data_IF_593420630654
#
_entry.id   IF_593420630654
#
_cell.length_a   1.000
_cell.length_b   1.000
_cell.length_c   1.000
_cell.angle_alpha   90.00
_cell.angle_beta   90.00
_cell.angle_gamma   90.00
#
_symmetry.space_group_name_H-M   'P 1'
#
loop_
_entity.id
_entity.type
_entity.pdbx_description
1 polymer ?
#
# COMPACT_ATOMS: atom_id res chain seq x y z
N UNK A 1 -6.31 10.64 10.53
CA UNK A 1 -7.20 8.96 10.18
C UNK A 1 -7.38 8.91 8.76
N UNK A 2 -6.66 8.29 7.92
CA UNK A 2 -7.37 8.07 6.24
C UNK A 2 -7.85 6.87 6.24
N UNK A 3 -9.41 6.81 5.79
CA UNK A 3 -9.80 5.06 5.59
C UNK A 3 -10.45 5.26 4.07
N UNK A 4 -10.06 4.81 2.89
CA UNK A 4 -10.65 4.86 1.91
C UNK A 4 -11.18 3.41 1.70
N UNK A 5 -11.89 3.39 0.46
CA UNK A 5 -12.46 2.18 -0.17
C UNK A 5 -12.19 2.37 -2.13
N UNK A 6 -11.94 1.53 -2.72
CA UNK A 6 -11.75 1.41 -4.10
C UNK A 6 -12.19 0.33 -4.49
N UNK A 7 -13.25 0.32 -5.55
CA UNK A 7 -13.31 -1.07 -6.57
C UNK A 7 -13.02 -1.22 -7.38
N UNK A 8 -11.83 -2.49 -7.63
CA UNK A 8 -10.50 -2.92 -8.87
C UNK A 8 -11.43 -4.01 -9.63
N UNK A 9 -11.53 -3.54 -11.01
CA UNK A 9 -12.02 -4.99 -11.80
C UNK A 9 -11.26 -6.02 -12.05
N UNK A 10 -10.32 -6.35 -11.21
CA UNK A 10 -9.36 -7.45 -11.03
C UNK A 10 -9.46 -8.30 -9.79
N UNK A 11 -8.74 -9.78 -10.13
CA UNK A 11 -9.06 -10.43 -8.62
C UNK A 11 -8.14 -10.30 -7.70
N UNK A 12 -8.02 -10.63 -6.55
CA UNK A 12 -7.29 -10.15 -5.70
C UNK A 12 -6.29 -10.65 -5.60
N UNK A 13 -5.70 -11.42 -6.40
CA UNK A 13 -4.19 -12.25 -6.92
C UNK A 13 -4.13 -10.99 -7.53
N UNK A 14 -3.86 -10.11 -8.77
CA UNK A 14 -3.60 -9.28 -9.09
C UNK A 14 -3.41 -7.75 -8.49
N UNK A 15 -4.54 -7.30 -7.47
CA UNK A 15 -4.36 -6.62 -6.79
C UNK A 15 -2.88 -7.04 -5.68
N UNK A 16 -2.57 -8.24 -5.28
CA UNK A 16 -2.02 -8.44 -4.47
C UNK A 16 -0.57 -8.22 -4.23
N UNK A 17 -0.57 -8.87 -5.92
CA UNK A 17 0.31 -8.89 -6.97
C UNK A 17 1.07 -7.22 -6.90
N UNK A 18 0.27 -6.67 -7.46
CA UNK A 18 0.45 -4.76 -7.42
C UNK A 18 0.68 -4.13 -6.47
N UNK A 19 0.51 -5.15 -5.21
CA UNK A 19 0.82 -4.18 -3.75
C UNK A 19 1.95 -4.95 -3.13
N UNK A 20 2.61 -6.03 -3.86
CA UNK A 20 3.57 -7.17 -3.50
C UNK A 20 5.13 -7.55 -4.39
N UNK A 21 4.51 -7.42 -5.24
CA UNK A 21 5.71 -7.55 -6.50
C UNK A 21 6.56 -6.53 -6.91
N UNK A 22 7.92 -6.21 -6.86
CA UNK A 22 8.76 -5.25 -6.80
C UNK A 22 8.61 -4.65 -8.36
N UNK A 23 8.45 -5.49 -9.24
CA UNK A 23 8.35 -5.32 -10.71
C UNK A 23 6.65 -4.64 -10.98
N UNK A 24 5.64 -5.29 -10.82
CA UNK A 24 4.58 -4.64 -10.70
C UNK A 24 4.33 -2.88 -9.94
N UNK A 25 5.33 -3.27 -8.76
CA UNK A 25 5.34 -1.96 -8.20
C UNK A 25 5.92 -0.83 -8.95
N UNK A 26 7.18 -1.23 -9.67
CA UNK A 26 7.83 -0.20 -10.14
C UNK A 26 6.95 -0.05 -11.33
N UNK A 27 6.39 -1.02 -11.89
CA UNK A 27 5.63 -0.02 -13.00
C UNK A 27 4.65 0.85 -12.77
N UNK A 28 4.32 0.99 -11.70
CA UNK A 28 2.79 1.66 -11.71
C UNK A 28 3.46 3.02 -10.74
N UNK A 29 4.15 2.68 -10.13
CA UNK A 29 5.23 3.75 -9.27
C UNK A 29 6.23 5.06 -10.03
N UNK A 30 6.94 4.19 -11.11
CA UNK A 30 7.33 5.04 -11.80
C UNK A 30 8.95 4.99 -11.45
N UNK A 31 9.16 4.25 -10.09
CA UNK A 31 10.46 4.30 -9.74
C UNK A 31 10.83 2.89 -9.17
N UNK A 32 12.06 2.67 -8.80
CA UNK A 32 12.43 1.73 -8.21
C UNK A 32 12.03 0.98 -6.83
N UNK A 33 11.59 0.18 -6.42
CA UNK A 33 10.84 -0.39 -5.53
C UNK A 33 11.63 -1.93 -4.83
N UNK A 34 11.43 -1.59 -4.20
CA UNK A 34 11.46 -3.24 -3.19
C UNK A 34 10.73 -3.63 -2.10
N UNK A 35 10.40 -4.81 -2.62
CA UNK A 35 9.01 -5.59 -1.58
C UNK A 35 9.55 -6.57 -0.72
N UNK A 36 9.52 -7.11 -0.18
CA UNK A 36 9.68 -8.63 0.88
C UNK A 36 7.96 -9.04 0.99
N UNK A 37 7.95 -10.32 1.05
CA UNK A 37 6.52 -10.68 0.57
C UNK A 37 6.41 -11.30 2.09
N UNK A 38 7.09 -11.28 3.16
CA UNK A 38 6.61 -12.13 4.48
C UNK A 38 6.40 -11.03 5.53
N UNK A 39 5.76 -11.98 6.66
CA UNK A 39 5.95 -11.14 8.04
C UNK A 39 7.44 -10.73 8.26
N UNK A 40 7.17 -9.36 8.45
CA UNK A 40 8.98 -8.61 9.40
C UNK A 40 9.65 -8.36 8.16
N UNK A 41 9.55 -8.79 6.90
CA UNK A 41 10.53 -8.08 5.42
C UNK A 41 9.93 -6.49 5.55
N UNK A 42 11.55 -6.08 4.76
CA UNK A 42 11.41 -4.57 4.69
C UNK A 42 10.86 -3.99 3.22
N UNK A 43 10.13 -3.39 3.45
CA UNK A 43 10.38 -2.60 1.85
C UNK A 43 10.80 -1.24 1.59
N UNK A 44 10.79 -0.80 0.05
CA UNK A 44 11.31 0.57 0.01
C UNK A 44 10.52 1.15 -1.35
N UNK A 45 10.03 2.17 -1.44
CA UNK A 45 9.15 2.89 -2.30
C UNK A 45 9.71 4.31 -2.58
N UNK A 46 10.16 4.86 -3.77
CA UNK A 46 10.55 6.01 -4.73
C UNK A 46 12.03 6.07 -4.24
N UNK A 47 12.57 5.18 -3.98
CA UNK A 47 13.97 5.24 -3.82
C UNK A 47 14.77 5.87 -2.48
N UNK A 48 13.61 5.22 -1.30
CA UNK A 48 13.70 5.42 0.07
C UNK A 48 13.01 7.05 0.49
N UNK A 49 11.87 7.18 -0.42
CA UNK A 49 11.28 8.56 -0.30
C UNK A 49 10.41 7.59 1.29
N UNK A 50 9.68 6.56 1.27
CA UNK A 50 8.73 5.86 1.76
C UNK A 50 9.71 4.40 1.84
N UNK A 51 9.56 4.31 3.05
CA UNK A 51 10.11 2.64 3.34
C UNK A 51 9.56 2.04 4.86
N UNK A 52 10.21 0.89 5.24
CA UNK A 52 9.34 0.25 5.80
C UNK A 52 8.97 -1.13 6.64
N UNK A 53 8.35 -2.20 7.27
CA UNK A 53 8.18 -2.96 7.72
C UNK A 53 6.84 -3.73 7.18
N UNK A 54 6.66 -4.92 7.16
CA UNK A 54 5.12 -5.67 6.72
C UNK A 54 5.27 -6.05 7.68
N UNK A 55 4.23 -5.69 8.68
CA UNK A 55 3.72 -6.11 10.22
C UNK A 55 2.54 -7.50 10.33
N UNK A 56 1.81 -7.84 9.42
CA UNK A 56 0.99 -8.95 9.06
C UNK A 56 0.75 -8.63 7.35
N UNK A 57 1.03 -10.21 7.14
CA UNK A 57 0.84 -10.86 5.39
C UNK A 57 -0.10 -12.18 5.33
N UNK A 58 -1.71 -11.97 4.97
CA UNK A 58 -2.06 -12.91 4.74
C UNK A 58 -2.31 -12.82 3.04
N UNK A 59 -1.75 -13.91 2.72
CA UNK A 59 -1.90 -13.56 0.56
C UNK A 59 -3.30 -13.40 0.25
N UNK A 60 -3.66 -12.70 -1.07
CA UNK A 60 -4.98 -12.14 -1.19
C UNK A 60 -5.79 -11.25 -0.42
N UNK A 61 -5.18 -11.05 0.94
CA UNK A 61 -6.32 -10.97 1.58
C UNK A 61 -6.12 -9.32 2.46
N UNK A 62 -4.90 -9.50 2.96
CA UNK A 62 -4.03 -8.67 4.90
C UNK A 62 -2.86 -8.44 4.35
N UNK A 63 -2.54 -7.23 3.99
CA UNK A 63 -1.06 -6.43 4.22
C UNK A 63 -1.34 -5.56 5.25
N UNK A 64 -0.04 -5.84 5.97
CA UNK A 64 -0.02 -4.63 7.40
C UNK A 64 1.16 -4.37 6.96
N UNK A 65 1.41 -2.73 7.10
CA UNK A 65 2.63 -2.23 6.69
C UNK A 65 3.09 -1.20 7.70
N UNK A 66 4.27 -0.87 8.36
CA UNK A 66 4.51 0.38 9.26
C UNK A 66 5.72 1.03 7.74
N UNK A 67 4.65 2.19 8.03
CA UNK A 67 5.68 3.21 7.33
C UNK A 67 6.27 3.87 7.71
N UNK A 68 7.60 4.61 7.46
CA UNK A 68 8.47 5.31 7.98
C UNK A 68 8.63 6.46 6.42
N UNK A 69 8.80 7.84 6.57
CA UNK A 69 9.09 8.93 5.18
C UNK A 69 9.63 10.10 5.51
N UNK A 70 10.73 10.51 5.50
CA UNK A 70 11.32 11.80 5.51
C UNK A 70 11.88 11.65 7.12
N UNK A 71 11.81 13.25 7.63
CA UNK A 71 12.10 13.25 9.07
C UNK A 71 11.08 12.81 10.10
N UNK A 72 10.14 11.68 10.34
CA UNK A 72 9.28 10.69 10.70
C UNK A 72 9.82 10.31 12.43
N UNK A 73 9.37 11.04 13.00
CA UNK A 73 9.96 10.59 14.63
C UNK A 73 9.36 9.05 15.06
N UNK A 74 8.38 8.71 14.33
CA UNK A 74 7.23 7.18 14.27
C UNK A 74 6.93 6.88 12.95
N UNK A 75 6.65 5.49 13.39
CA UNK A 75 5.58 5.01 11.86
C UNK A 75 4.46 5.50 12.06
N UNK A 76 4.10 5.41 10.64
CA UNK A 76 2.53 5.84 10.25
C UNK A 76 2.13 4.21 10.21
N UNK A 77 0.99 3.52 10.39
CA UNK A 77 0.79 2.00 10.01
C UNK A 77 -0.67 2.22 8.72
N UNK A 78 -0.43 1.46 7.88
CA UNK A 78 -1.07 1.33 6.49
C UNK A 78 -1.73 -0.28 6.82
N UNK A 79 -3.07 -0.27 6.33
CA UNK A 79 -3.71 -1.71 7.20
C UNK A 79 -4.94 -1.68 5.42
N UNK A 80 -4.51 -2.52 4.47
CA UNK A 80 -5.12 -2.79 3.29
C UNK A 80 -5.83 -4.62 3.39
N UNK A 81 -7.49 -4.47 3.14
CA UNK A 81 -7.93 -5.44 3.05
C UNK A 81 -8.43 -5.57 1.87
N UNK A 82 -8.35 -6.74 1.32
CA UNK A 82 -9.26 -7.05 0.22
C UNK A 82 -10.18 -8.31 -0.03
N UNK A 83 -10.94 -7.72 -0.73
CA UNK A 83 -12.56 -8.85 -0.68
C UNK A 83 -12.42 -8.96 -1.96
N UNK A 84 -12.86 -10.11 -2.57
CA UNK A 84 -13.10 -9.91 -4.22
C UNK A 84 -14.67 -11.05 -3.98
N UNK A 85 -15.10 -10.62 -4.75
CA UNK A 85 -16.40 -11.15 -5.66
C UNK A 85 -16.80 -11.05 -7.12
N UNK A 86 -17.04 -12.09 -7.69
CA UNK A 86 -16.96 -12.14 -9.22
C UNK A 86 -15.97 -11.55 -9.77
N UNK A 87 -14.40 -11.62 -9.59
CA UNK A 87 -13.53 -11.03 -10.41
C UNK A 87 -13.24 -9.59 -10.34
N UNK A 88 -13.93 -9.06 -9.37
CA UNK A 88 -13.95 -7.28 -8.84
C UNK A 88 -13.78 -7.45 -7.21
N UNK A 89 -12.58 -6.97 -6.99
CA UNK A 89 -11.71 -6.48 -5.76
C UNK A 89 -11.98 -5.83 -5.05
N UNK A 90 -13.06 -5.43 -4.25
CA UNK A 90 -12.99 -4.09 -2.35
C UNK A 90 -11.78 -4.14 -1.84
N UNK A 91 -10.72 -3.16 -2.19
CA UNK A 91 -9.76 -2.82 -1.67
C UNK A 91 -10.08 -1.84 -0.76
N UNK A 92 -9.95 -2.16 0.85
CA UNK A 92 -9.84 -1.12 2.08
C UNK A 92 -8.81 -1.08 2.18
N UNK A 93 -8.52 0.54 2.40
CA UNK A 93 -7.32 1.46 3.29
C UNK A 93 -7.70 1.83 4.51
N UNK A 94 -6.93 1.25 5.24
CA UNK A 94 -6.65 1.88 6.67
C UNK A 94 -5.19 3.01 7.02
N UNK A 95 -5.25 3.79 6.70
CA UNK A 95 -3.86 4.58 7.15
C UNK A 95 -4.15 5.62 8.43
N UNK A 96 -3.34 5.00 9.66
CA UNK A 96 -3.12 5.80 11.01
C UNK A 96 -2.10 6.17 11.10
N UNK A 97 -2.00 7.14 12.04
CA UNK A 97 -0.44 7.96 12.88
C UNK A 97 0.58 8.53 11.64
N UNK A 98 -0.46 8.92 10.62
CA UNK A 98 -0.17 10.17 10.09
C UNK A 98 -0.39 11.49 10.43
N UNK A 99 0.95 12.69 10.25
CA UNK A 99 0.50 13.83 10.44
C UNK A 99 -0.23 14.87 10.04
N UNK A 100 -0.97 15.66 10.69
CA UNK A 100 -2.00 16.56 9.96
C UNK A 100 -1.33 16.89 8.85
N UNK A 101 -0.32 17.07 9.01
CA UNK A 101 -0.01 18.46 7.33
C UNK A 101 0.36 17.25 5.97
N UNK A 102 0.63 15.53 6.25
CA UNK A 102 1.00 14.99 5.51
C UNK A 102 -0.92 14.02 4.81
N UNK A 103 -1.50 14.53 5.36
CA UNK A 103 -2.79 14.02 5.46
C UNK A 103 -3.56 13.85 4.44
N UNK A 104 -3.43 15.32 3.85
CA UNK A 104 -4.20 15.85 2.38
C UNK A 104 -3.23 14.49 0.88
N UNK A 105 -1.77 15.00 1.49
CA UNK A 105 -1.14 14.16 0.28
C UNK A 105 -1.15 12.66 -0.06
N UNK A 106 -1.06 11.97 0.98
CA UNK A 106 -1.95 10.58 1.30
C UNK A 106 -2.73 10.44 0.73
N UNK A 107 -4.10 11.60 1.48
CA UNK A 107 -5.08 10.81 1.07
C UNK A 107 -5.52 10.88 -0.81
N UNK A 108 -4.72 12.23 -1.18
CA UNK A 108 -4.48 12.27 -2.43
C UNK A 108 -3.67 11.46 -3.68
N UNK A 109 -2.25 11.15 -2.72
CA UNK A 109 -1.17 9.79 -3.65
C UNK A 109 -1.95 8.51 -3.56
N UNK A 110 -3.21 7.83 -2.64
CA UNK A 110 -3.67 6.93 -2.37
C UNK A 110 -4.38 6.81 -3.79
N UNK A 111 -5.14 7.81 -3.98
CA UNK A 111 -6.09 7.61 -5.03
C UNK A 111 -5.48 8.16 -6.35
N UNK A 112 -4.30 8.77 -6.56
CA UNK A 112 -3.61 9.02 -7.72
C UNK A 112 -2.61 8.57 -8.10
N UNK A 113 -2.24 7.08 -7.41
CA UNK A 113 -0.76 6.39 -7.75
C UNK A 113 -1.04 4.93 -7.25
N UNK A 114 -1.69 4.40 -6.23
CA UNK A 114 -1.77 3.29 -5.89
C UNK A 114 -3.25 2.68 -6.56
N UNK A 115 -4.13 3.42 -7.04
CA UNK A 115 -5.27 3.38 -7.45
C UNK A 115 -5.99 4.16 -8.00
N UNK A 116 -5.83 4.67 -9.15
CA UNK A 116 -5.94 4.86 -10.53
C UNK A 116 -6.82 3.99 -11.23
N UNK A 117 -7.72 4.06 -11.58
CA UNK A 117 -8.98 3.36 -12.21
C UNK A 117 -8.12 1.88 -12.76
N UNK A 118 -7.77 1.06 -12.93
CA UNK A 118 -7.07 0.11 -13.13
C UNK A 118 -8.51 -0.96 -13.56
#
# INVERSE_FOLDING_TARGET
MIQQAYEIKATAGDVWEALTDPTTIQEWSGDIAVMGDGVGSTFDLWSGEIWGTNTAVETNKLLEQDWYGGDWDKPSKVTIELSESDGVTIVTLTHINVSSAEEENFKNGWRGFCFIPM
#
